data_IF_910066407614
#
_entry.id   IF_910066407614
#
_cell.length_a   1.000
_cell.length_b   1.000
_cell.length_c   1.000
_cell.angle_alpha   90.00
_cell.angle_beta   90.00
_cell.angle_gamma   90.00
#
_symmetry.space_group_name_H-M   'P 1'
#
loop_
_entity.id
_entity.type
_entity.pdbx_description
1 polymer ?
#
# COMPACT_ATOMS: atom_id res chain seq x y z
N UNK A 1 2.30 12.55 1.08
CA UNK A 1 1.93 11.07 0.61
C UNK A 1 0.89 10.49 -0.18
N UNK A 2 0.92 9.89 -0.62
CA UNK A 2 -0.10 9.17 -1.96
C UNK A 2 -1.03 8.14 -1.27
N UNK A 3 -2.21 7.86 -1.64
CA UNK A 3 -3.53 7.23 -1.16
C UNK A 3 -4.13 6.85 -2.44
N UNK A 4 -4.61 5.61 -2.86
CA UNK A 4 -5.72 5.12 -3.79
C UNK A 4 -6.78 4.16 -3.21
N UNK A 5 -7.87 4.11 -3.85
CA UNK A 5 -8.59 3.31 -3.61
C UNK A 5 -8.95 1.73 -4.09
N UNK A 6 -9.73 0.81 -3.74
CA UNK A 6 -9.87 -0.30 -3.86
C UNK A 6 -10.74 -0.32 -5.46
N UNK A 7 -10.39 -1.14 -6.02
CA UNK A 7 -11.24 -1.14 -7.68
C UNK A 7 -12.45 -1.87 -7.39
N UNK A 8 -13.00 -2.26 -6.70
CA UNK A 8 -14.62 -3.15 -6.17
C UNK A 8 -15.61 -1.94 -6.25
N UNK A 9 -16.84 -2.40 -6.75
CA UNK A 9 -17.81 -1.25 -6.66
C UNK A 9 -18.23 -0.17 -5.67
N UNK A 10 -18.28 -0.47 -4.70
CA UNK A 10 -18.31 0.04 -3.26
C UNK A 10 -16.98 0.79 -3.16
N UNK A 11 -15.89 0.56 -3.99
CA UNK A 11 -14.77 1.46 -3.27
C UNK A 11 -14.19 1.06 -1.66
N UNK A 12 -14.59 -0.29 -0.73
CA UNK A 12 -14.54 -0.30 0.53
C UNK A 12 -12.92 -0.01 1.02
N UNK A 13 -12.31 -0.17 0.28
CA UNK A 13 -10.80 0.31 0.64
C UNK A 13 -9.94 1.46 0.77
N UNK A 14 -9.15 1.80 1.39
CA UNK A 14 -8.36 2.73 0.62
C UNK A 14 -6.77 2.38 1.00
N UNK A 15 -5.66 2.76 0.06
CA UNK A 15 -4.30 2.23 -0.07
C UNK A 15 -3.43 3.39 0.61
N UNK A 16 -2.33 3.30 1.92
CA UNK A 16 -1.79 4.46 1.95
C UNK A 16 -0.70 4.15 2.10
N UNK A 17 0.35 5.02 1.73
CA UNK A 17 1.34 5.25 1.63
C UNK A 17 1.91 5.98 3.15
N UNK A 18 2.70 4.87 4.02
CA UNK A 18 3.34 5.68 4.81
C UNK A 18 4.92 5.56 5.10
N UNK A 19 5.02 6.83 4.28
CA UNK A 19 6.43 7.25 4.05
C UNK A 19 7.49 7.35 5.33
N UNK A 20 6.91 7.67 6.55
CA UNK A 20 7.42 7.84 7.66
C UNK A 20 7.56 6.70 8.25
N UNK A 21 6.84 6.15 8.52
CA UNK A 21 7.31 4.64 9.04
C UNK A 21 7.21 3.42 8.27
N UNK A 22 7.94 4.00 7.16
CA UNK A 22 8.29 2.85 5.46
C UNK A 22 7.27 1.61 5.57
N UNK A 23 6.24 1.76 5.45
CA UNK A 23 4.95 0.45 5.12
C UNK A 23 3.58 1.02 4.15
N UNK A 24 2.92 0.27 3.98
CA UNK A 24 1.42 1.15 2.87
C UNK A 24 0.58 0.16 3.57
N UNK A 25 -0.18 0.93 4.01
CA UNK A 25 -1.26 0.26 5.24
C UNK A 25 -2.92 0.30 3.64
N UNK A 26 -3.73 -0.92 4.54
CA UNK A 26 -5.37 -0.93 4.22
C UNK A 26 -5.73 -0.57 5.16
N UNK A 27 -7.45 0.45 4.70
CA UNK A 27 -8.05 0.99 5.61
C UNK A 27 -8.96 0.94 5.31
N UNK A 28 -10.48 0.14 6.11
CA UNK A 28 -11.76 0.41 5.95
C UNK A 28 -11.96 1.83 5.11
N UNK A 29 -12.46 1.95 3.94
CA UNK A 29 -12.84 3.74 3.73
C UNK A 29 -13.68 4.29 4.85
N UNK A 30 -14.75 3.28 5.21
CA UNK A 30 -15.54 4.32 5.74
C UNK A 30 -15.01 5.08 7.72
N UNK A 31 -14.19 4.28 8.02
CA UNK A 31 -14.07 4.28 9.32
C UNK A 31 -12.33 4.68 9.76
N UNK A 32 -11.44 4.67 8.44
CA UNK A 32 -10.00 4.62 8.99
C UNK A 32 -9.52 3.22 9.45
N UNK A 33 -10.54 2.32 9.43
CA UNK A 33 -9.55 1.28 10.52
C UNK A 33 -8.82 0.93 9.28
N UNK A 34 -7.50 0.43 10.43
CA UNK A 34 -6.66 -0.13 9.55
C UNK A 34 -6.83 -1.92 9.71
N UNK A 35 -7.26 -2.23 8.56
CA UNK A 35 -7.24 -3.61 8.36
C UNK A 35 -5.98 -4.72 7.40
N UNK A 36 -5.05 -4.26 7.38
CA UNK A 36 -3.57 -4.86 6.67
C UNK A 36 -2.79 -3.53 6.90
N UNK A 37 -0.96 -4.07 6.89
CA UNK A 37 -0.07 -3.26 6.82
C UNK A 37 1.30 -4.28 5.95
N UNK A 38 2.13 -3.83 5.39
CA UNK A 38 3.18 -4.66 4.80
C UNK A 38 4.26 -3.54 4.46
N UNK A 39 5.22 -4.33 4.58
CA UNK A 39 6.55 -3.02 4.64
C UNK A 39 7.29 -3.21 5.51
N UNK A 40 8.68 -2.38 6.02
CA UNK A 40 9.43 -1.56 6.75
C UNK A 40 10.84 -0.76 6.03
N UNK A 41 11.56 -0.53 7.35
CA UNK A 41 12.30 -0.31 6.68
C UNK A 41 13.89 -0.95 5.87
N UNK A 42 13.97 -0.45 4.74
CA UNK A 42 14.92 -1.04 4.09
C UNK A 42 15.06 -1.49 2.46
N UNK A 43 16.01 -2.32 1.88
CA UNK A 43 16.68 -2.15 0.30
C UNK A 43 16.26 -3.16 -0.21
N UNK A 44 15.34 -4.58 -0.08
CA UNK A 44 14.99 -5.48 -0.28
C UNK A 44 13.56 -5.46 -0.80
N UNK A 45 13.53 -6.27 -1.66
CA UNK A 45 11.83 -6.42 -2.35
C UNK A 45 10.89 -6.55 -0.80
N UNK A 46 9.95 -5.27 -1.03
CA UNK A 46 8.86 -5.25 -0.03
C UNK A 46 9.73 -4.57 1.20
N UNK A 47 10.60 -4.18 1.19
CA UNK A 47 11.07 -2.99 2.22
C UNK A 47 10.90 -1.68 1.35
N UNK A 48 11.13 -0.62 2.53
CA UNK A 48 10.75 0.84 1.60
C UNK A 48 12.00 1.39 2.36
N UNK A 49 12.58 2.82 1.70
CA UNK A 49 13.31 3.85 1.96
C UNK A 49 12.30 5.09 1.41
N UNK A 50 11.48 5.57 2.40
CA UNK A 50 10.42 6.82 2.22
C UNK A 50 9.60 6.22 1.15
N UNK A 51 9.09 5.08 1.29
CA UNK A 51 7.85 5.12 0.19
C UNK A 51 7.14 6.58 0.25
N UNK A 52 6.53 7.09 -0.71
CA UNK A 52 5.86 7.85 -1.15
C UNK A 52 4.41 8.03 -2.04
N UNK A 53 4.38 7.54 -2.78
CA UNK A 53 3.61 7.33 -3.65
C UNK A 53 2.93 5.90 -3.89
N UNK A 54 1.69 5.54 -3.89
CA UNK A 54 1.20 4.13 -4.82
C UNK A 54 0.25 4.69 -5.53
N UNK A 55 -0.51 3.68 -6.31
CA UNK A 55 -1.08 3.17 -7.24
C UNK A 55 -1.77 2.19 -7.39
N UNK A 56 -3.11 1.79 -8.08
CA UNK A 56 -3.98 0.44 -7.71
C UNK A 56 -4.22 0.33 -9.09
N UNK A 57 -4.18 -0.97 -9.81
CA UNK A 57 -4.35 -1.36 -10.90
C UNK A 57 -6.09 -2.25 -10.68
N UNK A 58 -6.45 -2.24 -12.01
CA UNK A 58 -7.81 -3.35 -12.08
C UNK A 58 -7.45 -4.94 -11.63
N UNK A 59 -6.62 -5.32 -11.83
CA UNK A 59 -6.88 -6.19 -10.52
C UNK A 59 -6.25 -6.48 -9.69
N UNK A 60 -6.18 -5.07 -8.65
CA UNK A 60 -5.86 -5.05 -7.29
C UNK A 60 -4.23 -5.08 -6.80
N UNK A 61 -2.95 -5.17 -8.25
CA UNK A 61 -2.03 -4.90 -7.76
C UNK A 61 -1.28 -3.38 -7.43
N UNK A 62 -0.58 -3.54 -6.55
CA UNK A 62 -0.20 -1.99 -5.76
C UNK A 62 1.64 -1.75 -6.47
N UNK A 63 1.39 -0.61 -6.74
CA UNK A 63 2.47 0.24 -7.11
C UNK A 63 2.96 1.13 -6.27
N UNK A 64 4.01 0.87 -5.79
CA UNK A 64 4.83 1.83 -4.49
C UNK A 64 5.98 2.46 -5.22
N UNK A 65 6.34 4.23 -4.99
CA UNK A 65 7.37 4.80 -5.65
C UNK A 65 8.16 5.49 -4.36
N UNK A 66 9.27 5.32 -4.12
CA UNK A 66 9.99 5.73 -2.81
C UNK A 66 10.45 6.55 -3.43
N UNK A 67 10.89 8.02 -2.87
CA UNK A 67 11.59 9.33 -2.99
C UNK A 67 12.79 9.30 -2.42
N UNK A 68 13.28 10.66 -2.39
CA UNK A 68 14.99 10.65 -1.70
C UNK A 68 15.92 9.68 -2.14
N UNK A 69 15.97 9.18 -1.46
CA UNK A 69 17.65 8.04 -1.58
C UNK A 69 16.81 6.78 -1.70
N UNK A 70 15.29 6.47 -1.54
CA UNK A 70 15.30 5.31 -2.33
C UNK A 70 15.00 4.86 -3.43
N UNK A 71 14.31 6.11 -4.39
CA UNK A 71 14.49 5.87 -5.70
C UNK A 71 14.30 4.99 -6.52
N UNK A 72 13.09 4.27 -6.23
CA UNK A 72 12.46 3.02 -6.48
C UNK A 72 11.45 2.66 -6.76
N UNK A 73 10.63 1.99 -7.34
CA UNK A 73 9.51 1.46 -7.74
C UNK A 73 9.47 0.04 -7.45
N UNK A 74 8.16 -0.07 -6.80
CA UNK A 74 7.99 -1.60 -6.33
C UNK A 74 6.54 -2.03 -7.23
N UNK A 75 6.55 -3.26 -7.58
CA UNK A 75 5.08 -3.99 -7.66
C UNK A 75 4.27 -4.68 -7.24
N UNK A 76 3.51 -5.15 -6.45
CA UNK A 76 2.86 -5.80 -5.45
C UNK A 76 2.07 -6.58 -5.77
N UNK A 77 1.99 -7.91 -6.43
CA UNK A 77 0.89 -8.67 -6.74
C UNK A 77 0.26 -9.00 -6.06
N UNK A 78 -1.84 -8.98 -6.02
CA UNK A 78 -2.36 -8.98 -5.67
C UNK A 78 -3.25 -10.53 -5.44
N UNK A 79 -2.95 -11.61 -4.80
CA UNK A 79 -3.09 -12.88 -4.69
C UNK A 79 -4.62 -13.06 -4.40
N UNK A 80 -5.82 -12.14 -4.59
CA UNK A 80 -7.25 -12.46 -4.11
C UNK A 80 -7.38 -12.58 -2.33
N UNK A 81 -6.21 -12.71 -1.69
CA UNK A 81 -6.46 -12.82 -0.26
C UNK A 81 -6.18 -11.27 0.50
N UNK A 82 -7.19 -10.72 1.13
CA UNK A 82 -6.39 -10.25 2.85
C UNK A 82 -6.51 -10.79 4.10
N UNK A 83 -5.69 -10.47 4.98
CA UNK A 83 -5.69 -11.06 5.64
C UNK A 83 -7.39 -11.00 6.71
N UNK A 84 -8.15 -12.05 6.65
CA UNK A 84 -9.22 -12.08 7.92
C UNK A 84 -8.39 -11.25 9.29
N UNK A 85 -9.04 -10.49 9.90
CA UNK A 85 -9.26 -10.59 11.22
C UNK A 85 -9.65 -11.45 12.39
N UNK A 86 -8.99 -12.20 13.01
CA UNK A 86 -9.35 -12.66 14.53
C UNK A 86 -10.42 -11.52 14.49
#
# INVERSE_FOLDING_TARGET
>A
MGRDVSHDAPQTRLYNADGENNHVETLLRESGKVLAKFGRNGRQAGEFDRVHNLAVDSRGNIYTTEVDTGKRAQKFVFTGTFPVEE
#
